data_IF_553721638654
#
_entry.id   IF_553721638654
#
_cell.length_a   1.000
_cell.length_b   1.000
_cell.length_c   1.000
_cell.angle_alpha   90.00
_cell.angle_beta   90.00
_cell.angle_gamma   90.00
#
_symmetry.space_group_name_H-M   'P 1'
#
loop_
_entity.id
_entity.type
_entity.pdbx_description
1 polymer ?
#
# COMPACT_ATOMS: atom_id res chain seq x y z
N UNK A 1 -35.35 -2.49 -8.13
CA UNK A 1 -34.32 -2.97 -7.24
C UNK A 1 -33.27 -3.65 -7.38
N UNK A 2 -33.00 -4.54 -8.58
CA UNK A 2 -31.89 -4.80 -9.14
C UNK A 2 -30.85 -4.17 -9.81
N UNK A 3 -31.41 -2.61 -10.15
CA UNK A 3 -30.32 -1.96 -10.86
C UNK A 3 -28.92 -1.19 -9.74
N UNK A 4 -29.43 -1.15 -8.42
CA UNK A 4 -28.57 -0.26 -7.67
C UNK A 4 -27.54 -1.68 -7.05
N UNK A 5 -27.97 -2.68 -7.17
CA UNK A 5 -27.03 -3.87 -6.66
C UNK A 5 -25.75 -4.17 -7.81
N UNK A 6 -26.31 -4.03 -8.90
CA UNK A 6 -25.18 -3.59 -9.82
C UNK A 6 -24.13 -2.91 -10.07
N UNK A 7 -25.13 -2.04 -9.87
CA UNK A 7 -23.96 -0.51 -9.96
C UNK A 7 -23.01 -0.34 -8.62
N UNK A 8 -22.92 -1.20 -7.26
CA UNK A 8 -22.78 -1.38 -6.24
C UNK A 8 -21.63 -2.99 -6.59
N UNK A 9 -21.63 -3.82 -7.28
CA UNK A 9 -21.05 -4.57 -7.79
C UNK A 9 -20.12 -4.25 -8.63
N UNK A 10 -20.10 -3.12 -9.72
CA UNK A 10 -19.09 -2.41 -10.36
C UNK A 10 -18.41 -1.86 -10.18
N UNK A 11 -18.79 -0.95 -9.16
CA UNK A 11 -18.01 -0.13 -8.01
C UNK A 11 -16.84 -0.92 -7.21
N UNK A 12 -17.33 -1.75 -6.27
CA UNK A 12 -16.87 -2.66 -5.86
C UNK A 12 -15.20 -3.16 -6.66
N UNK A 13 -15.69 -4.21 -8.07
CA UNK A 13 -14.37 -4.54 -8.85
C UNK A 13 -13.93 -3.56 -9.41
N UNK A 14 -14.16 -1.96 -9.67
CA UNK A 14 -13.55 -1.20 -10.34
C UNK A 14 -12.27 -0.43 -9.05
N UNK A 15 -12.53 -0.77 -7.70
CA UNK A 15 -12.05 -0.27 -6.64
C UNK A 15 -11.29 -1.00 -6.69
N UNK A 16 -11.32 -2.42 -6.55
CA UNK A 16 -10.56 -3.41 -6.72
C UNK A 16 -9.47 -3.68 -7.16
N UNK A 17 -9.51 -2.97 -8.65
CA UNK A 17 -8.32 -2.72 -9.72
C UNK A 17 -7.92 -1.46 -9.93
N UNK A 18 -8.57 -0.66 -9.08
CA UNK A 18 -7.68 0.72 -8.76
C UNK A 18 -6.79 0.05 -8.00
N UNK A 19 -6.79 -0.40 -6.83
CA UNK A 19 -6.38 -1.00 -5.53
C UNK A 19 -4.87 -1.70 -6.31
N UNK A 20 -5.06 -2.82 -6.78
CA UNK A 20 -4.50 -3.30 -7.72
C UNK A 20 -3.04 -2.57 -8.60
N UNK A 21 -3.74 -1.90 -9.44
CA UNK A 21 -2.78 -0.64 -9.89
C UNK A 21 -2.19 -0.25 -9.27
N UNK A 22 -2.35 0.31 -8.55
CA UNK A 22 -1.81 1.40 -7.51
C UNK A 22 -0.85 0.67 -6.80
N UNK A 23 -1.38 -0.86 -6.08
CA UNK A 23 -0.18 -1.85 -5.78
C UNK A 23 0.86 -1.82 -6.85
N UNK A 24 0.42 -2.54 -8.05
CA UNK A 24 1.77 -2.72 -9.13
C UNK A 24 2.78 -1.34 -9.41
N UNK A 25 2.04 0.03 -9.53
CA UNK A 25 2.66 1.15 -9.92
C UNK A 25 3.27 1.82 -8.38
N UNK A 26 3.32 0.55 -7.36
CA UNK A 26 3.81 1.69 -6.10
C UNK A 26 3.37 2.66 -5.48
N UNK A 27 2.55 3.03 -6.31
CA UNK A 27 1.24 4.54 -5.47
C UNK A 27 0.88 4.31 -4.51
N UNK A 28 1.62 4.23 -3.40
CA UNK A 28 0.84 4.29 -1.86
C UNK A 28 -0.24 5.28 -1.82
N UNK A 29 -0.14 6.77 -2.29
CA UNK A 29 -1.21 7.72 -1.78
C UNK A 29 -2.48 7.64 -2.44
N UNK A 30 -2.42 7.16 -3.88
CA UNK A 30 -3.46 6.65 -4.45
C UNK A 30 -4.00 5.19 -3.75
N UNK A 31 -3.19 4.15 -3.18
CA UNK A 31 -3.59 3.18 -2.52
C UNK A 31 -3.98 3.75 -1.49
N UNK A 32 -3.75 4.37 -0.60
CA UNK A 32 -4.81 5.24 0.60
C UNK A 32 -5.91 5.36 0.26
N UNK A 33 -6.34 6.43 -0.73
CA UNK A 33 -7.52 6.96 -1.08
C UNK A 33 -8.18 6.10 -1.36
N UNK A 34 -7.67 5.00 -2.53
CA UNK A 34 -9.14 3.86 -2.34
C UNK A 34 -9.12 3.12 -1.58
N UNK A 35 -8.56 2.82 -0.60
CA UNK A 35 -8.84 2.39 0.74
C UNK A 35 -9.84 2.81 1.62
N UNK A 36 -9.59 4.44 1.36
CA UNK A 36 -10.80 5.18 2.45
C UNK A 36 -12.12 5.09 1.33
N UNK A 37 -12.40 5.16 0.19
CA UNK A 37 -13.35 5.46 -0.75
C UNK A 37 -14.00 4.08 -0.44
N UNK A 38 -13.39 2.91 -0.09
CA UNK A 38 -13.78 1.17 0.11
C UNK A 38 -14.15 0.98 1.32
N UNK A 39 -13.58 1.94 2.40
CA UNK A 39 -14.17 1.95 3.74
C UNK A 39 -15.39 2.41 3.76
N UNK A 40 -15.80 3.82 3.26
CA UNK A 40 -16.65 4.44 2.87
C UNK A 40 -18.01 3.99 2.59
N UNK A 41 -17.54 3.19 1.42
CA UNK A 41 -18.66 2.24 0.54
C UNK A 41 -19.32 1.03 1.43
N UNK A 42 -18.13 0.44 2.03
CA UNK A 42 -18.31 -0.44 3.10
C UNK A 42 -19.45 -0.25 4.16
N UNK A 43 -19.05 0.68 4.75
CA UNK A 43 -20.21 1.57 5.82
C UNK A 43 -21.22 2.05 5.34
N UNK A 44 -21.51 2.63 4.45
CA UNK A 44 -22.74 3.17 3.71
C UNK A 44 -23.63 2.65 3.25
N UNK A 45 -22.87 1.15 2.76
CA UNK A 45 -23.58 0.15 2.49
C UNK A 45 -23.77 -1.23 3.43
N UNK A 46 -23.43 -1.65 4.18
CA UNK A 46 -24.15 -2.65 5.14
C UNK A 46 -25.24 -2.81 5.08
N UNK A 47 -26.01 -2.69 4.70
CA UNK A 47 -27.44 -3.71 4.78
C UNK A 47 -27.06 -4.51 3.29
N UNK A 48 -26.25 -4.06 2.44
CA UNK A 48 -26.85 -4.97 1.35
C UNK A 48 -25.25 -6.16 1.82
N UNK A 49 -24.35 -6.29 2.26
CA UNK A 49 -23.36 -7.45 2.79
C UNK A 49 -24.03 -8.54 2.66
N UNK A 50 -25.04 -8.74 3.09
CA UNK A 50 -26.27 -10.12 3.09
C UNK A 50 -26.61 -11.06 1.74
N UNK A 51 -26.58 -10.24 0.70
CA UNK A 51 -26.58 -10.16 -0.76
C UNK A 51 -25.07 -11.66 -0.98
N UNK A 52 -25.79 -12.32 -1.75
CA UNK A 52 -24.38 -13.68 -2.24
C UNK A 52 -23.52 -13.08 -2.84
N UNK A 53 -24.07 -12.29 -4.28
CA UNK A 53 -23.38 -12.03 -5.56
C UNK A 53 -22.44 -10.94 -4.50
N UNK A 54 -22.50 -9.65 -4.13
CA UNK A 54 -21.99 -9.08 -3.69
C UNK A 54 -21.19 -9.45 -2.40
N UNK A 55 -21.62 -10.35 -1.31
CA UNK A 55 -20.15 -11.46 -0.85
C UNK A 55 -19.22 -11.55 -1.07
N UNK A 56 -19.61 -12.41 -2.46
CA UNK A 56 -18.28 -12.78 -3.17
C UNK A 56 -17.19 -11.90 -3.72
N UNK A 57 -17.79 -10.79 -4.40
CA UNK A 57 -17.31 -9.92 -4.59
C UNK A 57 -16.30 -8.60 -3.45
N UNK A 58 -17.16 -8.42 -2.52
CA UNK A 58 -16.77 -8.12 -1.20
C UNK A 58 -14.99 -8.73 -1.07
N UNK A 59 -15.57 -10.04 -0.87
CA UNK A 59 -14.47 -11.21 -0.15
C UNK A 59 -13.06 -10.99 -1.19
N UNK A 60 -13.11 -10.77 -2.54
CA UNK A 60 -12.56 -10.52 -3.43
C UNK A 60 -11.71 -9.59 -3.11
N UNK A 61 -12.31 -8.68 -3.03
CA UNK A 61 -12.10 -6.64 -2.91
C UNK A 61 -11.16 -7.28 -1.79
N UNK A 62 -11.40 -7.78 -0.20
CA UNK A 62 -10.20 -7.82 0.43
C UNK A 62 -9.37 -9.31 0.61
N UNK A 63 -9.28 -9.82 -0.58
CA UNK A 63 -7.82 -10.62 -0.67
C UNK A 63 -7.39 -10.14 -1.84
N UNK A 64 -8.23 -8.73 -2.88
CA UNK A 64 -6.81 -8.01 -3.07
C UNK A 64 -5.99 -6.62 -2.06
N UNK A 65 -6.42 -6.38 -0.99
CA UNK A 65 -6.65 -5.42 -0.37
C UNK A 65 -5.15 -6.15 0.46
N UNK A 66 -5.96 -7.43 1.16
CA UNK A 66 -4.47 -8.23 1.94
C UNK A 66 -3.34 -8.34 1.03
N UNK A 67 -3.48 -8.69 -0.22
CA UNK A 67 -2.07 -8.28 -0.99
C UNK A 67 -1.39 -6.91 -1.01
N UNK A 68 -2.14 -6.05 -1.83
CA UNK A 68 -1.73 -4.81 -1.68
C UNK A 68 -0.80 -4.10 -0.54
N UNK A 69 -1.55 -4.92 1.10
CA UNK A 69 -0.96 -4.05 1.97
C UNK A 69 0.49 -5.37 2.31
N UNK A 70 0.39 -6.26 2.39
CA UNK A 70 1.93 -7.66 2.37
C UNK A 70 2.37 -6.95 1.11
N UNK A 71 2.45 -6.41 0.42
CA UNK A 71 3.24 -5.52 -0.99
C UNK A 71 4.07 -4.62 -0.38
N UNK A 72 3.06 -3.64 0.30
CA UNK A 72 3.58 -2.04 0.78
C UNK A 72 4.22 -2.76 2.55
N UNK A 73 4.30 -3.92 2.92
CA UNK A 73 5.19 -4.20 3.93
C UNK A 73 6.69 -4.62 3.43
N UNK A 74 6.54 -5.85 2.64
CA UNK A 74 7.45 -5.67 1.76
C UNK A 74 8.22 -4.53 1.36
N UNK A 75 7.88 -3.51 0.73
CA UNK A 75 8.40 -2.93 0.20
C UNK A 75 9.08 -1.67 1.51
N UNK A 76 8.81 -1.47 2.47
CA UNK A 76 8.55 -0.92 3.52
C UNK A 76 9.83 -1.10 4.06
N UNK A 77 10.26 -2.47 3.93
CA UNK A 77 11.21 -3.50 4.78
C UNK A 77 12.41 -3.39 3.65
N UNK A 78 12.36 -3.72 2.64
CA UNK A 78 13.53 -3.30 1.54
C UNK A 78 13.82 -1.59 1.59
N UNK A 79 13.14 -1.01 1.83
CA UNK A 79 13.38 0.65 1.78
C UNK A 79 13.96 0.66 3.43
N UNK A 80 14.02 0.15 4.49
CA UNK A 80 14.42 0.22 5.57
C UNK A 80 16.05 -0.03 5.70
N UNK A 81 16.03 -1.53 4.65
CA UNK A 81 17.37 -1.96 4.43
C UNK A 81 18.30 -1.40 3.51
N UNK A 82 18.01 -0.85 2.92
CA UNK A 82 18.48 0.27 2.10
C UNK A 82 18.83 1.85 2.81
N UNK A 83 17.70 2.01 3.44
CA UNK A 83 18.37 3.41 4.46
C UNK A 83 19.92 3.00 5.70
N UNK A 84 19.54 1.43 6.27
CA UNK A 84 20.62 1.00 6.78
C UNK A 84 21.79 1.05 6.29
N UNK A 85 21.80 0.28 5.26
CA UNK A 85 23.00 0.24 4.18
C UNK A 85 23.52 1.91 3.97
N UNK A 86 22.51 2.91 3.50
CA UNK A 86 23.04 4.14 3.58
C UNK A 86 23.81 4.97 5.06
N UNK A 87 23.69 4.15 5.75
CA UNK A 87 23.78 4.74 7.38
C UNK A 87 24.97 4.50 7.43
N UNK A 88 25.31 3.18 7.44
CA UNK A 88 26.58 2.20 7.55
C UNK A 88 27.33 2.94 6.13
N UNK A 89 27.10 3.05 4.95
CA UNK A 89 28.32 4.13 4.02
C UNK A 89 28.47 5.67 4.42
N UNK A 90 27.49 6.26 5.16
CA UNK A 90 28.15 7.44 5.73
C UNK A 90 28.63 7.64 6.47
N UNK A 91 28.42 6.68 7.91
CA UNK A 91 29.43 6.64 9.23
C UNK A 91 30.65 6.08 8.38
N UNK A 92 31.15 5.49 7.57
CA UNK A 92 32.31 5.19 6.93
C UNK A 92 33.02 6.40 6.67
N UNK A 93 32.60 6.82 5.68
CA UNK A 93 32.95 7.98 5.06
C UNK A 93 33.35 9.22 5.94
N UNK A 94 32.43 9.43 7.15
CA UNK A 94 32.73 10.35 8.10
C UNK A 94 34.03 9.94 9.10
N UNK A 95 33.97 8.45 8.92
CA UNK A 95 35.19 8.38 9.57
C UNK A 95 36.47 8.37 9.03
N UNK A 96 36.13 8.38 7.79
CA UNK A 96 37.73 8.17 6.65
C UNK A 96 38.11 10.04 7.13
N UNK A 97 36.85 10.83 6.42
CA UNK A 97 36.79 12.29 6.63
C UNK A 97 38.13 12.51 8.07
N UNK A 98 37.44 12.29 8.81
CA UNK A 98 37.80 12.59 9.98
C UNK A 98 39.36 11.80 10.42
N UNK A 99 39.78 11.34 10.01
CA UNK A 99 41.28 10.09 10.27
C UNK A 99 42.23 11.19 9.26
N UNK A 100 41.51 11.57 7.98
CA UNK A 100 42.46 12.47 6.93
C UNK A 100 42.65 13.84 8.00
N UNK A 101 42.13 14.24 8.62
CA UNK A 101 41.97 15.71 8.90
C UNK A 101 42.82 15.53 10.22
N UNK A 102 42.86 14.57 10.52
CA UNK A 102 43.88 14.49 12.23
C UNK A 102 45.32 13.74 11.15
N UNK A 103 45.59 13.12 10.33
CA UNK A 103 46.53 12.84 10.04
C UNK A 103 47.13 14.11 9.03
N UNK A 104 46.44 15.04 8.91
CA UNK A 104 47.23 16.30 8.17
C UNK A 104 47.30 17.51 9.09
N UNK A 105 46.95 17.12 10.43
CA UNK A 105 47.45 18.20 11.51
C UNK A 105 48.76 17.66 12.41
N UNK A 106 49.48 16.55 11.99
CA UNK A 106 50.58 16.26 12.82
C UNK A 106 51.50 16.72 11.48
#
# INVERSE_FOLDING_TARGET
MVSKHKVLTEQFRQLSQLIQIATQTADWDALKHHDLQLRELLASHKPYLNDPELATEIQRTKTVYANAFNSLENELSKLQQEMSLVSAQLERATAYQLAMTMESTE
#
